data_IF_590204941193
#
_entry.id   IF_590204941193
#
_cell.length_a   1.000
_cell.length_b   1.000
_cell.length_c   1.000
_cell.angle_alpha   90.00
_cell.angle_beta   90.00
_cell.angle_gamma   90.00
#
_symmetry.space_group_name_H-M   'P 1'
#
loop_
_entity.id
_entity.type
_entity.pdbx_description
1 polymer ?
#
# COMPACT_ATOMS: atom_id res chain seq x y z
N UNK A 1 15.98 13.13 9.58
CA UNK A 1 16.05 11.98 8.80
C UNK A 1 15.55 10.91 9.92
N UNK A 2 14.14 10.44 9.73
CA UNK A 2 13.43 9.34 10.50
C UNK A 2 14.05 8.02 10.64
N UNK A 3 15.18 7.38 11.15
CA UNK A 3 15.72 6.27 11.23
C UNK A 3 14.35 5.37 11.58
N UNK A 4 13.47 5.01 10.48
CA UNK A 4 12.22 3.87 10.81
C UNK A 4 13.46 2.25 10.38
N UNK A 5 13.44 1.52 11.74
CA UNK A 5 14.61 0.66 12.36
C UNK A 5 13.85 -0.30 11.66
N UNK A 6 15.28 -1.02 10.84
CA UNK A 6 15.69 -1.76 9.46
C UNK A 6 14.64 -3.04 9.94
N UNK A 7 14.87 -3.41 11.66
CA UNK A 7 14.40 -4.39 11.81
C UNK A 7 12.26 -4.94 11.80
N UNK A 8 11.97 -3.87 12.32
CA UNK A 8 9.88 -4.32 12.46
C UNK A 8 9.76 -3.82 10.62
N UNK A 9 10.75 -2.81 9.95
CA UNK A 9 10.25 -2.97 8.63
C UNK A 9 10.86 -4.29 7.54
N UNK A 10 10.94 -5.30 8.15
CA UNK A 10 11.54 -6.89 7.38
C UNK A 10 10.59 -7.74 8.05
N UNK A 11 10.30 -7.53 9.15
CA UNK A 11 9.12 -8.71 9.86
C UNK A 11 7.64 -8.14 9.26
N UNK A 12 7.11 -7.07 9.14
CA UNK A 12 6.28 -6.46 8.36
C UNK A 12 6.09 -7.04 7.11
N UNK A 13 7.14 -7.06 6.39
CA UNK A 13 6.91 -6.79 4.69
C UNK A 13 7.10 -8.47 4.67
N UNK A 14 8.36 -9.50 5.38
CA UNK A 14 8.74 -10.77 4.51
C UNK A 14 7.53 -11.65 5.89
N UNK A 15 7.46 -11.76 6.79
CA UNK A 15 6.48 -12.40 7.71
C UNK A 15 5.46 -12.43 7.34
N UNK A 16 4.54 -11.14 7.40
CA UNK A 16 3.22 -10.38 7.70
C UNK A 16 2.90 -10.56 5.82
N UNK A 17 3.48 -9.67 5.25
CA UNK A 17 2.86 -9.59 4.01
C UNK A 17 3.79 -10.70 2.83
N UNK A 18 4.69 -11.38 3.12
CA UNK A 18 5.20 -12.71 2.50
C UNK A 18 5.41 -11.81 0.73
N UNK A 19 6.07 -10.57 0.89
CA UNK A 19 6.31 -10.36 -0.75
C UNK A 19 7.06 -10.90 -1.27
N UNK A 20 7.31 -11.22 -2.64
CA UNK A 20 8.16 -11.31 -3.36
C UNK A 20 8.86 -10.47 -4.74
N UNK A 21 9.31 -10.81 -5.21
CA UNK A 21 9.33 -10.26 -6.42
C UNK A 21 7.89 -9.98 -7.65
N UNK A 22 7.36 -10.88 -7.38
CA UNK A 22 5.84 -11.05 -7.99
C UNK A 22 5.24 -10.18 -7.33
N UNK A 23 4.39 -9.54 -8.04
CA UNK A 23 3.07 -8.54 -7.75
C UNK A 23 2.13 -9.32 -6.82
N UNK A 24 2.10 -9.01 -5.38
CA UNK A 24 0.76 -9.28 -4.48
C UNK A 24 -0.11 -8.51 -4.33
N UNK A 25 -1.06 -8.72 -4.60
CA UNK A 25 -2.70 -7.79 -4.68
C UNK A 25 -2.90 -8.13 -3.15
N UNK A 26 -3.60 -6.82 -2.39
CA UNK A 26 -4.19 -6.71 -1.59
C UNK A 26 -5.71 -5.97 -1.72
N UNK A 27 -6.67 -6.82 -1.55
CA UNK A 27 -8.12 -6.09 -2.22
C UNK A 27 -8.67 -4.78 -1.21
N UNK A 28 -9.20 -4.18 -1.17
CA UNK A 28 -9.92 -2.92 -0.31
C UNK A 28 -11.19 -3.69 0.39
N UNK A 29 -10.89 -3.85 1.78
CA UNK A 29 -11.73 -4.31 2.86
C UNK A 29 -11.13 -5.80 3.52
N UNK A 30 -9.94 -6.07 2.58
CA UNK A 30 -8.96 -7.16 3.73
C UNK A 30 -8.77 -6.22 4.93
N UNK A 31 -8.40 -7.39 5.79
CA UNK A 31 -7.29 -7.21 6.88
C UNK A 31 -5.77 -6.40 6.11
N UNK A 32 -5.40 -6.98 5.50
CA UNK A 32 -3.98 -6.71 4.93
C UNK A 32 -3.96 -5.22 4.45
N UNK A 33 -5.33 -5.36 3.41
CA UNK A 33 -5.04 -3.87 2.82
C UNK A 33 -5.28 -2.72 4.01
N UNK A 34 -6.12 -3.18 5.04
CA UNK A 34 -6.19 -1.99 6.21
C UNK A 34 -5.10 -1.68 6.85
N UNK A 35 -4.19 -2.74 7.19
CA UNK A 35 -2.78 -3.03 7.82
C UNK A 35 -1.67 -2.14 7.12
N UNK A 36 -1.55 -2.30 5.58
CA UNK A 36 -0.70 -1.39 4.91
C UNK A 36 -1.34 -0.44 5.15
N UNK A 37 -2.51 0.38 4.89
CA UNK A 37 -3.00 1.66 4.89
C UNK A 37 -2.82 2.25 6.46
N UNK A 38 -2.36 1.64 7.11
CA UNK A 38 -2.71 1.49 8.72
C UNK A 38 -1.26 2.47 8.95
N UNK A 39 -0.40 1.99 8.04
CA UNK A 39 1.48 1.95 8.47
C UNK A 39 1.71 4.05 8.21
N UNK A 40 2.57 4.41 8.93
CA UNK A 40 2.56 5.74 8.13
C UNK A 40 3.32 5.99 6.47
N UNK A 41 3.61 4.69 5.81
CA UNK A 41 3.64 5.35 4.52
C UNK A 41 2.40 4.87 3.88
N UNK A 42 2.01 3.72 3.96
CA UNK A 42 0.44 3.53 3.43
C UNK A 42 -0.71 5.39 3.82
N UNK A 43 -0.49 5.42 5.17
CA UNK A 43 -1.45 6.65 4.88
C UNK A 43 -1.17 8.26 4.05
N UNK A 44 0.02 8.32 4.43
CA UNK A 44 0.78 9.30 3.83
C UNK A 44 0.58 9.39 1.79
N UNK A 45 0.92 7.58 1.20
CA UNK A 45 0.26 8.01 -0.12
C UNK A 45 -0.99 7.74 0.01
N UNK A 46 -1.65 7.33 0.62
CA UNK A 46 -3.15 7.53 0.28
C UNK A 46 -3.98 8.69 0.53
N UNK A 47 -3.28 9.79 1.42
CA UNK A 47 -3.55 11.44 1.50
C UNK A 47 -2.99 11.72 0.57
N UNK A 48 -1.81 11.71 0.35
CA UNK A 48 -0.85 12.02 -1.55
C UNK A 48 -2.42 12.04 -2.72
N UNK A 49 -2.69 10.70 -2.95
CA UNK A 49 -3.23 9.85 -4.23
C UNK A 49 -4.75 10.27 -4.17
N UNK A 50 -5.37 10.60 -2.72
CA UNK A 50 -6.84 10.78 -2.80
C UNK A 50 -7.18 11.96 -2.87
N UNK A 51 -6.06 12.94 -2.26
CA UNK A 51 -6.52 14.48 -2.45
C UNK A 51 -5.68 14.99 -3.70
N UNK A 52 -5.38 14.08 -4.75
CA UNK A 52 -5.23 14.17 -5.97
C UNK A 52 -6.33 14.53 -6.92
N UNK A 53 -7.58 14.24 -6.32
CA UNK A 53 -8.95 13.91 -7.07
C UNK A 53 -10.05 14.80 -5.82
N UNK A 54 -11.23 15.11 -6.63
CA UNK A 54 -12.59 15.99 -5.94
C UNK A 54 -12.75 14.79 -4.42
N UNK A 55 -12.74 15.39 -3.02
CA UNK A 55 -13.18 14.43 -2.15
C UNK A 55 -13.78 13.60 -1.89
N UNK A 56 -14.09 12.32 -2.11
CA UNK A 56 -15.26 11.26 -2.37
C UNK A 56 -15.32 10.91 -3.45
N UNK A 57 -14.68 11.42 -4.39
CA UNK A 57 -15.11 11.03 -5.82
C UNK A 57 -14.06 9.42 -6.26
N UNK A 58 -12.91 9.17 -5.61
CA UNK A 58 -12.30 8.39 -5.72
C UNK A 58 -12.04 7.60 -4.68
N UNK A 59 -11.50 6.12 -4.68
CA UNK A 59 -11.13 5.42 -3.71
C UNK A 59 -10.05 4.57 -4.29
N UNK A 60 -9.27 4.00 -3.51
CA UNK A 60 -7.92 2.83 -3.56
C UNK A 60 -8.75 1.48 -3.98
N UNK A 61 -8.68 1.21 -4.40
CA UNK A 61 -9.60 -0.11 -4.54
C UNK A 61 -8.64 -1.57 -4.55
N UNK A 62 -7.33 -1.35 -4.96
CA UNK A 62 -6.05 -2.60 -4.59
C UNK A 62 -5.15 -1.86 -4.40
N UNK A 63 -4.16 -2.28 -3.56
CA UNK A 63 -2.45 -2.34 -3.46
C UNK A 63 -2.39 -3.27 -3.85
N UNK A 64 -1.11 -3.63 -4.86
CA UNK A 64 -0.37 -3.95 -5.81
C UNK A 64 1.01 -4.09 -4.82
N UNK A 65 1.73 -4.89 -4.66
CA UNK A 65 3.20 -4.39 -3.76
C UNK A 65 3.83 -5.67 -3.88
N UNK A 66 5.43 -5.49 -4.72
CA UNK A 66 6.60 -6.12 -4.41
C UNK A 66 8.06 -5.69 -4.50
N UNK A 67 9.22 -6.32 -4.16
CA UNK A 67 10.57 -6.20 -3.94
C UNK A 67 10.63 -6.31 -5.28
N UNK A 68 11.70 -5.12 -5.59
CA UNK A 68 12.52 -4.64 -6.55
C UNK A 68 13.95 -3.82 -5.91
N UNK A 69 14.97 -3.85 -7.21
CA UNK A 69 15.86 -3.92 -6.94
C UNK A 69 17.03 -5.53 -6.96
N UNK A 70 18.50 -5.60 -7.33
CA UNK A 70 19.27 -6.64 -7.34
C UNK A 70 20.40 -5.94 -5.86
N UNK A 71 20.39 -6.69 -4.77
CA UNK A 71 19.24 -8.00 -3.99
C UNK A 71 18.03 -6.50 -3.57
N UNK A 72 16.74 -7.51 -3.69
CA UNK A 72 15.34 -7.20 -3.36
C UNK A 72 15.61 -6.32 -2.14
N UNK A 73 15.57 -4.91 -2.17
CA UNK A 73 15.38 -3.99 -1.04
C UNK A 73 14.89 -2.97 -1.13
N UNK A 74 13.89 -3.03 -2.04
CA UNK A 74 13.40 -1.87 -1.97
C UNK A 74 11.56 -2.58 -2.40
N UNK A 75 10.42 -1.83 -1.81
CA UNK A 75 9.66 -2.19 -1.66
C UNK A 75 9.06 -1.36 -3.03
N UNK A 76 8.44 -1.64 -4.20
CA UNK A 76 7.25 -0.66 -4.95
C UNK A 76 5.80 -1.69 -4.74
N UNK A 77 4.92 -0.27 -4.55
CA UNK A 77 3.31 -0.37 -3.91
C UNK A 77 2.65 -0.10 -5.41
N UNK A 78 1.90 -0.33 -6.22
CA UNK A 78 0.97 0.70 -6.85
C UNK A 78 -0.40 0.55 -6.18
N UNK A 79 -1.38 1.38 -6.48
CA UNK A 79 -2.38 1.81 -6.20
C UNK A 79 -3.75 1.75 -7.30
N UNK A 80 -4.60 0.85 -7.50
CA UNK A 80 -5.43 0.54 -8.45
C UNK A 80 -6.40 2.01 -7.57
N UNK A 81 -7.10 2.71 -8.57
CA UNK A 81 -8.14 3.91 -7.65
C UNK A 81 -9.30 3.44 -9.11
N UNK A 82 -10.31 3.49 -8.30
CA UNK A 82 -11.61 3.44 -8.59
C UNK A 82 -12.35 4.56 -8.18
N UNK A 83 -13.54 4.85 -9.21
CA UNK A 83 -14.79 5.89 -9.06
C UNK A 83 -15.48 5.25 -7.86
N UNK A 84 -15.84 6.73 -7.13
CA UNK A 84 -16.81 6.15 -6.18
C UNK A 84 -18.43 6.22 -6.46
N UNK A 85 -18.50 4.91 -6.64
CA UNK A 85 -20.39 5.21 -7.34
C UNK A 85 -21.40 5.89 -5.96
N UNK A 86 -21.75 6.86 -6.14
CA UNK A 86 -22.52 6.92 -4.99
C UNK A 86 -23.85 6.09 -5.30
N UNK A 87 -24.34 5.11 -4.21
CA UNK A 87 -25.31 4.21 -4.30
C UNK A 87 -26.38 5.61 -4.47
N UNK A 88 -27.19 5.75 -5.60
CA UNK A 88 -28.17 6.94 -5.48
C UNK A 88 -29.62 5.84 -4.92
#
# INVERSE_FOLDING_TARGET
>A
MVNVSEHGTKEFVVERLNLGTESKGFESGTPEFQQILGTRVGKTAAYIILNSFDPGTRKIARIAMWLTGLPARFIQARFDIEVTSRSS
#
